data_IF_944318971181
#
_entry.id   IF_944318971181
#
_cell.length_a   1.000
_cell.length_b   1.000
_cell.length_c   1.000
_cell.angle_alpha   90.00
_cell.angle_beta   90.00
_cell.angle_gamma   90.00
#
_symmetry.space_group_name_H-M   'P 1'
#
loop_
_entity.id
_entity.type
_entity.pdbx_description
1 polymer ?
#
# COMPACT_ATOMS: atom_id res chain seq x y z
N UNK A 1 -4.25 8.17 14.44
CA UNK A 1 -3.92 8.21 13.30
C UNK A 1 -3.58 9.42 12.81
N UNK A 2 -2.42 9.67 12.14
CA UNK A 2 -1.92 10.60 11.24
C UNK A 2 -2.92 10.48 9.83
N UNK A 3 -3.93 11.65 9.47
CA UNK A 3 -4.58 11.99 8.34
C UNK A 3 -3.84 11.41 6.87
N UNK A 4 -4.43 10.74 6.10
CA UNK A 4 -3.91 9.66 5.08
C UNK A 4 -3.08 10.73 4.12
N UNK A 5 -3.66 12.21 4.06
CA UNK A 5 -3.22 12.83 3.06
C UNK A 5 -1.92 13.55 3.95
N UNK A 6 -1.72 13.29 5.05
CA UNK A 6 -0.34 13.66 5.85
C UNK A 6 0.82 12.63 6.11
N UNK A 7 0.51 11.55 5.36
CA UNK A 7 1.48 10.66 5.40
C UNK A 7 2.43 10.74 4.58
N UNK A 8 3.61 10.37 4.65
CA UNK A 8 5.09 10.54 4.10
C UNK A 8 5.30 8.96 3.52
N UNK A 9 5.58 8.37 5.05
CA UNK A 9 6.35 7.30 4.43
C UNK A 9 5.85 5.80 4.82
N UNK A 10 5.54 5.24 3.71
CA UNK A 10 4.88 3.56 3.42
C UNK A 10 5.80 2.75 3.60
N UNK A 11 5.53 1.91 4.45
CA UNK A 11 6.92 0.47 4.60
C UNK A 11 6.05 -0.63 4.67
N UNK A 12 6.93 -1.83 4.51
CA UNK A 12 6.17 -3.08 4.19
C UNK A 12 6.77 -3.66 5.50
N UNK A 13 5.90 -4.79 5.70
CA UNK A 13 5.94 -6.26 6.67
C UNK A 13 5.46 -7.09 5.50
N UNK A 14 6.59 -7.69 4.36
CA UNK A 14 6.63 -8.41 3.59
C UNK A 14 6.70 -10.13 3.65
N UNK A 15 5.80 -10.94 3.71
CA UNK A 15 6.52 -12.30 4.10
C UNK A 15 7.75 -13.12 3.26
N UNK A 16 7.34 -12.23 2.23
CA UNK A 16 8.97 -12.59 1.35
C UNK A 16 10.10 -12.30 1.75
N UNK A 17 10.02 -11.21 2.37
CA UNK A 17 11.07 -10.67 3.11
C UNK A 17 11.61 -10.54 4.21
N UNK A 18 11.14 -10.98 5.29
CA UNK A 18 10.95 -11.70 6.42
C UNK A 18 12.40 -11.95 6.71
N UNK A 19 13.25 -12.80 5.85
CA UNK A 19 14.49 -13.24 6.05
C UNK A 19 14.76 -14.24 7.63
N UNK A 20 13.91 -14.94 7.91
CA UNK A 20 13.56 -14.87 9.48
C UNK A 20 13.81 -14.30 10.60
N UNK A 21 13.06 -13.02 10.29
CA UNK A 21 12.79 -11.91 11.28
C UNK A 21 11.64 -12.01 12.33
N UNK A 22 11.40 -11.76 13.24
CA UNK A 22 9.86 -12.17 13.68
C UNK A 22 8.91 -10.76 12.73
N UNK A 23 7.95 -10.82 12.41
CA UNK A 23 7.06 -10.17 11.82
C UNK A 23 6.71 -8.78 12.50
N UNK A 24 6.51 -9.29 14.15
CA UNK A 24 6.11 -8.56 14.97
C UNK A 24 7.21 -7.01 15.57
N UNK A 25 8.23 -7.63 15.63
CA UNK A 25 9.25 -6.69 15.73
C UNK A 25 10.14 -6.23 14.24
N UNK A 26 10.37 -6.61 13.55
CA UNK A 26 9.93 -5.71 12.62
C UNK A 26 9.19 -4.57 11.79
N UNK A 27 7.82 -4.72 12.54
CA UNK A 27 7.00 -3.84 12.54
C UNK A 27 7.03 -2.79 13.80
N UNK A 28 7.76 -3.37 14.98
CA UNK A 28 8.47 -2.27 15.62
C UNK A 28 9.32 -1.62 15.20
N UNK A 29 10.37 -1.77 14.56
CA UNK A 29 11.54 -1.12 13.84
C UNK A 29 11.03 0.00 12.99
N UNK A 30 9.92 -0.31 12.38
CA UNK A 30 9.66 0.47 11.32
C UNK A 30 8.81 1.21 11.28
N UNK A 31 7.96 1.52 12.83
CA UNK A 31 7.89 2.41 13.51
C UNK A 31 8.33 3.40 13.96
N UNK A 32 9.23 2.45 14.84
CA UNK A 32 10.38 3.30 15.26
C UNK A 32 11.39 4.76 14.33
N UNK A 33 11.54 3.78 13.17
CA UNK A 33 12.08 4.44 11.83
C UNK A 33 10.81 5.47 11.15
N UNK A 34 10.26 5.69 11.65
CA UNK A 34 8.98 6.91 11.52
C UNK A 34 8.26 6.63 10.16
N UNK A 35 7.89 5.55 10.22
CA UNK A 35 6.45 4.72 9.15
C UNK A 35 5.72 5.68 9.83
N UNK A 36 4.69 6.11 8.27
CA UNK A 36 3.31 6.70 8.85
C UNK A 36 2.18 5.36 8.41
N UNK A 37 2.76 4.45 7.21
CA UNK A 37 1.78 3.56 6.82
C UNK A 37 2.58 1.74 7.30
N UNK A 38 2.26 1.29 7.54
CA UNK A 38 2.57 -0.30 7.58
C UNK A 38 1.85 -1.36 6.83
N UNK A 39 2.13 -1.56 5.55
CA UNK A 39 1.63 -2.58 4.92
C UNK A 39 2.00 -3.71 5.66
N UNK A 40 0.87 -4.88 6.07
CA UNK A 40 1.01 -6.85 6.22
C UNK A 40 1.21 -7.06 4.49
N UNK A 41 2.08 -7.54 3.88
CA UNK A 41 1.77 -8.36 2.43
C UNK A 41 2.65 -9.69 2.81
N UNK A 42 1.40 -10.86 2.26
CA UNK A 42 1.40 -12.07 2.40
C UNK A 42 0.74 -12.97 1.63
N UNK A 43 1.30 -12.59 0.41
CA UNK A 43 1.18 -13.21 -1.20
C UNK A 43 1.12 -14.68 -0.96
N UNK A 44 0.04 -15.45 -1.52
CA UNK A 44 0.26 -17.13 -1.55
C UNK A 44 -0.28 -17.61 -0.33
N UNK A 45 -0.09 -16.88 0.83
CA UNK A 45 -0.28 -17.56 2.41
C UNK A 45 -1.94 -18.15 2.52
N UNK A 46 -2.62 -18.82 2.96
CA UNK A 46 -3.43 -18.95 3.81
C UNK A 46 -4.06 -18.31 4.37
N UNK A 47 -5.36 -17.62 4.19
CA UNK A 47 -5.96 -16.41 4.50
C UNK A 47 -5.74 -16.69 6.41
N UNK A 48 -6.15 -17.81 6.57
CA UNK A 48 -5.82 -17.96 8.66
C UNK A 48 -4.47 -17.67 9.00
N UNK A 49 -3.59 -18.23 8.49
CA UNK A 49 -1.87 -17.41 8.40
C UNK A 49 -1.96 -16.29 8.25
N UNK A 50 -2.36 -15.48 7.66
CA UNK A 50 -2.16 -14.28 7.33
C UNK A 50 -2.93 -13.25 8.45
N UNK A 51 -4.68 -13.73 8.88
CA UNK A 51 -4.73 -13.62 9.79
C UNK A 51 -3.84 -13.22 11.21
N UNK A 52 -3.50 -14.51 11.63
CA UNK A 52 -2.40 -14.21 12.77
C UNK A 52 -1.25 -13.50 12.92
N UNK A 53 -0.61 -13.58 11.77
CA UNK A 53 0.38 -12.01 11.46
C UNK A 53 -0.49 -10.78 11.61
N UNK A 54 -1.83 -10.75 11.21
CA UNK A 54 -2.02 -9.30 11.49
C UNK A 54 -2.26 -9.21 12.65
N UNK A 55 -2.98 -10.01 13.48
CA UNK A 55 -3.61 -9.87 14.79
C UNK A 55 -2.22 -9.37 15.74
N UNK A 56 -1.03 -10.30 15.00
CA UNK A 56 0.36 -10.25 15.97
C UNK A 56 1.12 -8.75 15.91
N UNK A 57 0.59 -8.61 14.58
CA UNK A 57 1.42 -7.10 14.13
C UNK A 57 0.34 -5.40 14.91
N UNK A 58 -1.27 -5.60 14.51
CA UNK A 58 -1.66 -4.88 14.92
C UNK A 58 -1.58 -3.76 16.69
N UNK A 59 -1.29 -5.02 17.50
CA UNK A 59 -0.99 -3.64 18.64
C UNK A 59 -0.04 -2.91 18.67
N UNK A 60 1.24 -3.68 17.84
CA UNK A 60 2.36 -2.83 17.78
C UNK A 60 2.05 -1.46 16.79
N UNK A 61 1.43 -1.32 16.13
CA UNK A 61 1.11 -0.55 15.32
C UNK A 61 0.57 0.52 16.00
N UNK A 62 -0.57 0.12 16.21
CA UNK A 62 -1.86 1.30 16.87
C UNK A 62 -0.91 1.71 18.04
N UNK A 63 -0.23 1.07 19.28
CA UNK A 63 0.59 1.71 19.81
C UNK A 63 1.23 2.73 19.80
N UNK A 64 2.24 2.50 18.36
CA UNK A 64 3.06 3.51 17.60
C UNK A 64 1.98 4.64 17.17
N UNK A 65 0.92 4.52 16.95
CA UNK A 65 -0.29 5.48 16.41
C UNK A 65 0.10 5.64 15.03
N UNK A 66 0.79 4.43 14.04
CA UNK A 66 0.79 4.06 12.77
C UNK A 66 -0.15 3.60 12.06
N UNK A 67 -0.69 4.13 10.59
CA UNK A 67 -1.76 3.27 10.39
C UNK A 67 -1.49 2.01 9.30
N UNK A 68 -1.99 1.21 10.20
CA UNK A 68 -2.01 -0.27 9.34
C UNK A 68 -3.03 -0.26 7.96
N UNK A 69 -1.93 -1.66 7.13
CA UNK A 69 -2.78 -1.68 6.08
C UNK A 69 -2.55 -3.05 5.33
N UNK A 70 -3.84 -3.73 5.32
CA UNK A 70 -3.62 -4.57 4.85
C UNK A 70 -4.05 -5.34 3.09
N UNK A 71 -2.99 -5.70 2.79
CA UNK A 71 -2.45 -6.02 1.69
C UNK A 71 -3.87 -7.09 1.37
N UNK A 72 -4.72 -7.16 0.03
CA UNK A 72 -5.75 -8.07 -0.80
C UNK A 72 -7.07 -8.77 0.04
N UNK A 73 -7.26 -8.29 1.25
CA UNK A 73 -8.23 -9.16 2.29
C UNK A 73 -8.59 -8.24 3.03
N UNK A 74 -9.73 -7.48 2.54
CA UNK A 74 -10.76 -6.29 3.06
C UNK A 74 -11.12 -6.90 4.42
N UNK A 75 -12.02 -8.15 3.92
CA UNK A 75 -12.81 -8.70 5.54
C UNK A 75 -11.99 -9.05 6.23
N UNK A 76 -10.33 -9.07 6.24
CA UNK A 76 -9.46 -9.24 7.36
C UNK A 76 -9.12 -7.78 7.67
N UNK A 77 -8.87 -6.95 6.89
CA UNK A 77 -8.72 -5.51 7.17
C UNK A 77 -9.92 -5.14 8.52
N UNK A 78 -11.08 -5.06 8.26
CA UNK A 78 -12.50 -4.75 8.76
C UNK A 78 -11.92 -5.64 10.34
N UNK A 79 -11.49 -7.05 10.17
CA UNK A 79 -11.31 -8.14 11.46
C UNK A 79 -10.51 -8.03 12.63
N UNK A 80 -9.40 -7.17 12.09
CA UNK A 80 -8.41 -6.52 12.97
C UNK A 80 -8.37 -5.22 13.34
N UNK A 81 -9.23 -4.46 12.87
CA UNK A 81 -9.51 -2.59 12.85
C UNK A 81 -8.02 -2.17 12.23
N UNK A 82 -7.55 -3.01 11.16
CA UNK A 82 -6.59 -1.93 10.14
C UNK A 82 -7.61 -0.82 9.34
N UNK A 83 -6.81 0.39 9.10
CA UNK A 83 -7.70 1.65 9.25
C UNK A 83 -6.89 1.42 7.51
N UNK A 84 -6.29 0.94 6.95
CA UNK A 84 -6.52 0.96 5.39
C UNK A 84 -6.62 -0.30 5.01
N UNK A 85 -7.27 -1.22 3.59
CA UNK A 85 -7.33 -1.53 2.64
C UNK A 85 -6.63 -1.47 1.29
N UNK A 86 -5.65 -2.26 1.17
CA UNK A 86 -5.00 -1.86 -0.55
C UNK A 86 -5.32 -3.19 -1.29
N UNK A 87 -5.55 -2.73 -2.50
CA UNK A 87 -5.85 -4.24 -3.28
C UNK A 87 -4.96 -3.75 -5.03
N UNK A 88 -4.98 -4.96 -5.52
CA UNK A 88 -4.29 -4.53 -6.97
C UNK A 88 -5.37 -4.54 -8.07
N UNK A 89 -4.70 -4.37 -9.29
CA UNK A 89 -5.60 -4.21 -10.82
C UNK A 89 -6.71 -4.99 -10.35
N UNK A 90 -6.18 -6.66 -10.55
CA UNK A 90 -6.65 -7.69 -10.40
C UNK A 90 -7.29 -7.59 -9.09
N UNK A 91 -7.49 -7.83 -8.15
CA UNK A 91 -8.02 -7.71 -6.99
C UNK A 91 -9.43 -6.76 -6.68
N UNK A 92 -9.33 -6.17 -7.42
CA UNK A 92 -10.66 -5.04 -7.77
C UNK A 92 -11.27 -4.75 -9.11
N UNK A 93 -10.62 -4.12 -10.21
CA UNK A 93 -11.35 -4.15 -11.69
C UNK A 93 -11.54 -5.15 -12.11
N UNK A 94 -10.71 -6.17 -12.34
CA UNK A 94 -10.71 -7.77 -12.51
C UNK A 94 -11.53 -8.68 -12.06
N UNK A 95 -11.79 -8.71 -11.02
CA UNK A 95 -12.73 -8.96 -10.07
C UNK A 95 -14.62 -8.45 -10.48
N UNK A 96 -14.29 -7.70 -10.62
CA UNK A 96 -15.66 -6.81 -11.33
C UNK A 96 -16.16 -5.62 -10.97
N UNK A 97 -15.59 -5.33 -10.13
CA UNK A 97 -15.70 -4.21 -9.11
C UNK A 97 -15.36 -2.74 -10.37
N UNK A 98 -16.31 -1.61 -10.08
CA UNK A 98 -16.34 -0.77 -10.95
C UNK A 98 -16.09 0.53 -10.02
N UNK A 99 -16.39 0.92 -8.85
CA UNK A 99 -16.09 1.73 -7.72
C UNK A 99 -16.40 1.62 -6.30
N UNK A 100 -15.49 1.77 -5.27
CA UNK A 100 -15.62 1.26 -4.19
C UNK A 100 -17.08 1.33 -3.17
N UNK A 101 -17.84 1.68 -3.69
CA UNK A 101 -19.13 1.68 -3.31
C UNK A 101 -19.83 -0.21 -3.96
N UNK A 102 -19.03 -0.45 -4.73
CA UNK A 102 -19.11 -1.60 -5.06
C UNK A 102 -19.02 -3.46 -4.46
N UNK A 103 -18.11 -2.61 -3.31
CA UNK A 103 -17.42 -3.50 -2.53
C UNK A 103 -18.56 -4.25 -1.42
N UNK A 104 -18.41 -5.73 -0.96
CA UNK A 104 -19.06 -6.52 0.32
C UNK A 104 -19.12 -5.50 1.42
N UNK A 105 -20.32 -5.47 2.25
CA UNK A 105 -20.09 -5.00 3.28
C UNK A 105 -19.75 -3.89 3.56
N UNK A 106 -20.73 -3.20 3.52
CA UNK A 106 -21.20 -1.28 3.63
C UNK A 106 -21.48 -1.19 5.03
N UNK A 107 -21.04 0.19 5.29
CA UNK A 107 -19.92 1.22 5.03
C UNK A 107 -18.45 0.34 5.37
N UNK A 108 -17.83 1.15 3.92
CA UNK A 108 -16.30 0.15 4.11
C UNK A 108 -15.78 1.43 5.91
N UNK A 109 -14.93 0.58 6.59
CA UNK A 109 -14.81 1.08 7.88
C UNK A 109 -12.92 1.51 8.27
N UNK A 110 -12.68 1.03 6.86
CA UNK A 110 -11.23 1.43 6.24
C UNK A 110 -10.84 2.52 4.79
N UNK A 111 -10.06 2.99 5.06
CA UNK A 111 -9.57 3.99 3.75
C UNK A 111 -8.88 2.47 2.76
N UNK A 112 -9.63 2.84 1.42
CA UNK A 112 -9.14 1.70 0.36
C UNK A 112 -7.99 2.82 -0.43
N UNK A 113 -6.85 1.81 -0.56
CA UNK A 113 -5.40 2.38 -1.78
C UNK A 113 -6.15 1.11 -3.24
N UNK A 114 -5.44 2.06 -4.00
CA UNK A 114 -5.17 0.88 -5.68
C UNK A 114 -4.16 1.38 -5.99
N UNK A 115 -3.60 0.01 -6.35
CA UNK A 115 -2.44 0.13 -7.13
C UNK A 115 -2.87 0.67 -8.37
N UNK A 116 -1.91 1.24 -8.96
CA UNK A 116 -1.54 1.55 -10.71
C UNK A 116 -0.25 1.38 -11.03
N UNK A 117 -0.27 1.27 -12.76
CA UNK A 117 1.19 0.93 -13.39
C UNK A 117 1.17 1.93 -14.74
N UNK A 118 0.15 2.64 -15.17
CA UNK A 118 -0.22 3.57 -16.04
C UNK A 118 -0.90 4.72 -15.67
N UNK A 119 -1.09 5.88 -16.51
CA UNK A 119 -1.94 7.05 -15.89
C UNK A 119 -3.60 6.96 -15.95
N UNK A 120 -3.98 5.85 -17.31
CA UNK A 120 -5.29 5.66 -17.09
C UNK A 120 -5.63 4.15 -15.98
N UNK A 121 -4.89 3.38 -15.27
CA UNK A 121 -4.98 2.75 -14.44
C UNK A 121 -5.03 3.66 -13.18
N UNK A 122 -4.45 5.15 -13.05
CA UNK A 122 -4.50 6.21 -11.65
C UNK A 122 -5.79 7.18 -12.05
N UNK A 123 -5.84 7.28 -13.04
CA UNK A 123 -7.59 8.05 -13.34
C UNK A 123 -8.49 6.80 -13.20
N UNK A 124 -8.38 6.03 -13.42
CA UNK A 124 -9.78 4.80 -12.91
C UNK A 124 -9.86 5.01 -11.51
N UNK A 125 -8.87 4.57 -11.06
CA UNK A 125 -8.58 4.21 -9.25
C UNK A 125 -9.54 5.64 -8.70
N UNK A 126 -9.04 6.26 -9.08
CA UNK A 126 -9.60 7.96 -8.64
C UNK A 126 -10.71 8.29 -9.06
N UNK A 127 -11.26 7.60 -10.42
CA UNK A 127 -12.94 7.43 -10.61
C UNK A 127 -13.73 6.69 -9.88
N UNK A 128 -13.08 5.17 -9.56
CA UNK A 128 -13.22 4.16 -8.40
C UNK A 128 -13.41 4.71 -7.01
N UNK A 129 -13.11 6.17 -6.77
CA UNK A 129 -13.01 6.60 -5.01
C UNK A 129 -12.25 5.94 -4.34
N UNK A 130 -10.77 5.65 -5.11
CA UNK A 130 -10.04 5.25 -4.30
C UNK A 130 -9.47 6.59 -3.31
N UNK A 131 -9.31 6.22 -2.55
CA UNK A 131 -8.36 7.28 -1.06
C UNK A 131 -7.05 7.36 -1.26
N UNK A 132 -6.34 6.33 -1.92
CA UNK A 132 -5.02 7.41 -1.82
C UNK A 132 -4.85 5.92 -3.45
N UNK A 133 -3.64 6.40 -4.27
CA UNK A 133 -2.73 6.01 -5.47
C UNK A 133 -1.56 4.64 -5.48
N UNK A 134 -1.38 4.23 -5.56
CA UNK A 134 0.19 3.63 -5.20
C UNK A 134 0.41 3.56 -7.03
N UNK A 135 1.77 4.25 -7.40
CA UNK A 135 2.10 4.71 -8.30
C UNK A 135 3.50 3.62 -8.59
N UNK A 136 3.31 2.41 -9.54
CA UNK A 136 4.72 1.57 -9.37
C UNK A 136 4.53 0.14 -10.79
N UNK A 137 5.11 -0.19 -10.39
CA UNK A 137 6.95 -0.47 -9.52
C UNK A 137 7.68 0.78 -10.59
N UNK A 138 8.40 1.83 -10.05
CA UNK A 138 9.03 2.60 -10.55
C UNK A 138 10.42 2.34 -11.32
N UNK A 139 10.94 1.07 -10.23
CA UNK A 139 12.58 0.64 -10.82
C UNK A 139 12.10 -0.93 -10.73
N UNK A 140 12.94 -1.79 -11.34
CA UNK A 140 12.80 -3.42 -11.21
C UNK A 140 13.03 -3.55 -9.86
N UNK A 141 11.84 -4.64 -9.77
CA UNK A 141 11.46 -5.32 -8.05
C UNK A 141 11.23 -6.70 -8.25
N UNK A 142 12.28 -7.41 -7.19
CA UNK A 142 11.47 -8.65 -7.16
C UNK A 142 10.01 -8.94 -6.57
N UNK A 143 9.56 -8.08 -6.41
CA UNK A 143 7.99 -8.21 -5.33
C UNK A 143 6.89 -8.52 -6.76
N UNK A 144 6.99 -7.90 -7.79
CA UNK A 144 6.38 -8.22 -8.42
C UNK A 144 7.46 -8.77 -10.03
N UNK A 145 7.30 -9.21 -9.93
CA UNK A 145 8.24 -10.30 -11.11
C UNK A 145 7.84 -10.56 -12.46
N UNK A 146 8.59 -10.08 -13.09
CA UNK A 146 7.85 -9.96 -14.62
C UNK A 146 6.76 -8.56 -15.15
N UNK A 147 6.89 -7.36 -14.03
CA UNK A 147 5.95 -6.32 -14.58
C UNK A 147 7.53 -5.42 -15.10
N UNK A 148 6.99 -4.76 -16.14
CA UNK A 148 8.36 -3.77 -16.16
C UNK A 148 7.87 -2.22 -15.71
N UNK A 149 9.48 -1.70 -15.22
CA UNK A 149 9.42 -0.58 -14.99
C UNK A 149 8.54 0.62 -15.41
N UNK A 150 7.67 1.26 -14.53
CA UNK A 150 6.77 2.65 -14.93
C UNK A 150 7.76 3.90 -14.90
N UNK A 151 9.32 3.63 -14.64
CA UNK A 151 9.77 4.75 -14.69
C UNK A 151 9.25 6.08 -13.78
N UNK A 152 10.41 7.23 -13.94
CA UNK A 152 10.28 8.35 -13.55
C UNK A 152 9.49 9.21 -14.26
N UNK A 153 9.49 9.09 -15.45
CA UNK A 153 7.89 10.18 -15.62
C UNK A 153 6.78 9.68 -15.68
N UNK A 154 6.51 8.56 -15.08
CA UNK A 154 4.85 8.04 -14.80
C UNK A 154 5.48 9.27 -13.40
N UNK A 155 6.25 8.55 -12.27
CA UNK A 155 6.29 9.43 -11.47
C UNK A 155 5.82 11.12 -11.64
N UNK A 156 6.29 11.58 -12.88
CA UNK A 156 6.21 12.98 -12.56
C UNK A 156 4.44 13.31 -13.37
N UNK A 157 4.16 12.46 -14.58
CA UNK A 157 2.96 12.32 -14.41
C UNK A 157 2.05 12.54 -13.46
N UNK A 158 2.06 11.90 -12.48
CA UNK A 158 1.53 11.28 -11.07
C UNK A 158 1.25 12.98 -10.32
N UNK A 159 2.56 13.45 -10.42
CA UNK A 159 2.81 14.62 -9.36
C UNK A 159 1.92 15.38 -10.05
N UNK A 160 2.13 16.33 -11.21
CA UNK A 160 1.04 16.61 -12.16
C UNK A 160 -0.26 16.89 -12.28
N UNK A 161 -0.39 15.35 -12.08
CA UNK A 161 -2.27 14.92 -12.82
C UNK A 161 -3.39 14.42 -10.93
N UNK A 162 -1.98 14.27 -10.56
CA UNK A 162 -2.91 13.19 -9.11
C UNK A 162 -3.45 14.73 -7.91
N UNK A 163 -4.57 14.68 -7.89
CA UNK A 163 -5.24 15.33 -6.05
C UNK A 163 -5.08 14.77 -5.19
N UNK A 164 -5.70 13.24 -5.22
CA UNK A 164 -5.68 12.40 -4.13
C UNK A 164 -4.62 12.42 -3.64
N UNK A 165 -4.04 11.76 -2.30
CA UNK A 165 -2.54 11.19 -1.90
C UNK A 165 -2.37 10.14 -2.49
N UNK A 166 -1.25 9.89 -2.95
CA UNK A 166 -0.68 9.25 -4.11
C UNK A 166 1.25 8.44 -3.26
N UNK A 167 1.37 7.16 -3.54
CA UNK A 167 2.73 7.02 -3.07
C UNK A 167 3.66 6.41 -4.08
N UNK A 168 4.83 6.97 -4.75
CA UNK A 168 5.81 6.40 -5.49
C UNK A 168 6.29 4.95 -4.93
N UNK A 169 6.44 3.56 -5.45
CA UNK A 169 6.60 2.72 -4.75
C UNK A 169 7.31 1.91 -5.63
N UNK A 170 8.27 0.67 -5.43
CA UNK A 170 8.54 -0.13 -6.46
C UNK A 170 10.34 -0.13 -6.30
N UNK A 171 11.01 -0.86 -5.77
CA UNK A 171 12.77 -0.27 -6.11
C UNK A 171 13.22 0.29 -5.75
N UNK A 172 12.79 1.59 -4.65
CA UNK A 172 12.57 2.50 -4.15
C UNK A 172 14.08 2.65 -3.04
N UNK A 173 15.02 3.02 -3.19
CA UNK A 173 15.72 2.97 -1.73
C UNK A 173 16.53 4.08 -2.12
N UNK A 174 17.78 4.50 -0.38
CA UNK A 174 18.09 5.46 -0.58
C UNK A 174 19.09 5.83 -1.64
N UNK A 175 20.15 5.01 -2.38
CA UNK A 175 20.50 5.25 -3.43
C UNK A 175 20.13 6.20 -4.58
N UNK A 176 18.79 5.85 -4.88
CA UNK A 176 17.77 6.62 -5.80
C UNK A 176 16.75 7.45 -5.53
N UNK A 177 16.12 7.69 -4.15
CA UNK A 177 15.36 8.26 -3.70
C UNK A 177 15.28 9.55 -4.27
N UNK A 178 16.99 10.18 -4.14
CA UNK A 178 16.50 11.55 -4.80
C UNK A 178 15.88 11.90 -5.98
N UNK A 179 16.11 11.20 -6.73
CA UNK A 179 15.72 11.14 -8.10
C UNK A 179 14.25 10.89 -8.13
N UNK A 180 13.64 10.16 -7.45
CA UNK A 180 11.90 9.93 -7.34
C UNK A 180 11.61 11.50 -6.40
N UNK A 181 12.51 11.64 -5.70
CA UNK A 181 11.99 13.29 -4.86
C UNK A 181 11.93 14.48 -6.03
N UNK A 182 13.03 14.52 -6.85
CA UNK A 182 13.28 15.31 -8.01
C UNK A 182 12.22 15.12 -8.81
N UNK A 183 11.71 13.85 -9.24
CA UNK A 183 10.19 13.65 -10.43
C UNK A 183 9.26 13.74 -9.71
N UNK A 184 8.81 14.88 -8.33
CA UNK A 184 7.65 15.58 -8.06
C UNK A 184 6.67 14.28 -7.12
N UNK A 185 7.20 13.41 -6.52
CA UNK A 185 7.08 12.26 -5.31
C UNK A 185 7.43 12.87 -3.99
N UNK A 186 6.71 12.98 -3.33
CA UNK A 186 6.20 13.78 -1.64
C UNK A 186 6.12 12.49 -0.52
N UNK A 187 5.89 11.42 -1.30
CA UNK A 187 5.23 10.22 -0.48
C UNK A 187 6.22 9.07 -1.58
#
# INVERSE_FOLDING_TARGET
VKPLADCRLYTFVDTAYLAGRDPADLARQLCNGGSDLIQLRAKGWPKEEVRRLAEAIAPVIRQADVRFVINDHLDLARAVGAEVCHLGQEDFFDAGFRHVRDLPDRPLLCDLGLSSHAPEQALRAVAAGADYVAVGPVFPTGTKPGRAAVTLDYVRWAATHLEVPWFAIGGIHLGNLDSVLAAGATR
#
